data_IF_833377252177
#
_entry.id   IF_833377252177
#
_cell.length_a   1.000
_cell.length_b   1.000
_cell.length_c   1.000
_cell.angle_alpha   90.00
_cell.angle_beta   90.00
_cell.angle_gamma   90.00
#
_symmetry.space_group_name_H-M   'P 1'
#
loop_
_entity.id
_entity.type
_entity.pdbx_description
1 polymer ?
#
# COMPACT_ATOMS: atom_id res chain seq x y z
N UNK A 1 14.59 -18.73 -7.05
CA UNK A 1 13.87 -19.23 -6.68
C UNK A 1 12.59 -19.23 -6.77
N UNK A 2 11.42 -17.94 -6.57
CA UNK A 2 9.82 -18.05 -6.69
C UNK A 2 10.03 -17.64 -8.32
N UNK A 3 10.72 -17.43 -9.36
CA UNK A 3 9.73 -17.38 -10.50
C UNK A 3 10.03 -18.43 -11.02
N UNK A 4 10.01 -19.73 -10.10
CA UNK A 4 10.20 -21.00 -10.84
C UNK A 4 8.94 -21.86 -10.69
N UNK A 5 8.37 -21.09 -9.18
CA UNK A 5 7.15 -21.73 -8.93
C UNK A 5 6.58 -20.73 -8.79
N UNK A 6 6.39 -19.61 -8.97
CA UNK A 6 5.16 -18.53 -9.10
C UNK A 6 4.86 -17.72 -10.44
N UNK A 7 3.97 -17.45 -10.70
CA UNK A 7 3.51 -16.34 -12.22
C UNK A 7 3.08 -14.98 -11.34
N UNK A 8 3.15 -13.77 -12.21
CA UNK A 8 2.84 -12.66 -11.85
C UNK A 8 1.79 -12.56 -12.80
N UNK A 9 0.49 -11.87 -12.39
CA UNK A 9 -0.35 -11.64 -13.48
C UNK A 9 -0.78 -9.98 -12.66
N UNK A 10 -1.41 -9.04 -14.29
CA UNK A 10 -1.75 -7.87 -14.14
C UNK A 10 -3.09 -8.46 -13.87
N UNK A 11 -3.98 -8.02 -12.74
CA UNK A 11 -5.72 -8.12 -12.55
C UNK A 11 -5.91 -6.89 -14.00
N UNK A 12 -6.81 -7.67 -14.68
CA UNK A 12 -7.47 -6.98 -15.48
C UNK A 12 -9.05 -7.09 -15.90
N UNK A 13 -9.98 -8.12 -14.96
CA UNK A 13 -11.51 -8.23 -14.40
C UNK A 13 -11.49 -8.14 -13.28
N UNK A 14 -12.41 -7.38 -12.63
CA UNK A 14 -13.54 -7.46 -12.12
C UNK A 14 -12.90 -8.43 -10.99
N UNK A 15 -13.50 -9.44 -11.08
CA UNK A 15 -12.86 -10.82 -10.78
C UNK A 15 -11.22 -10.96 -9.67
N UNK A 16 -10.31 -10.62 -10.54
CA UNK A 16 -8.96 -10.39 -10.55
C UNK A 16 -8.96 -9.38 -9.45
N UNK A 17 -9.81 -8.38 -9.66
CA UNK A 17 -9.59 -7.21 -8.11
C UNK A 17 -10.17 -7.97 -6.76
N UNK A 18 -11.38 -8.40 -7.17
CA UNK A 18 -12.06 -9.03 -5.97
C UNK A 18 -11.14 -10.23 -5.18
N UNK A 19 -10.30 -10.70 -6.17
CA UNK A 19 -9.59 -11.32 -5.42
C UNK A 19 -8.30 -10.95 -5.04
N UNK A 20 -7.88 -9.87 -4.79
CA UNK A 20 -7.08 -9.21 -4.47
C UNK A 20 -6.86 -8.41 -3.27
N UNK A 21 -8.68 -8.22 -3.28
CA UNK A 21 -9.33 -7.45 -2.12
C UNK A 21 -9.17 -8.65 -0.66
N UNK A 22 -9.74 -9.61 -1.40
CA UNK A 22 -9.79 -10.99 -0.68
C UNK A 22 -8.80 -11.54 0.31
N UNK A 23 -6.96 -10.80 -0.73
CA UNK A 23 -6.08 -11.26 -0.21
C UNK A 23 -5.73 -10.25 0.94
N UNK A 24 -5.96 -9.18 0.64
CA UNK A 24 -5.90 -7.92 1.58
C UNK A 24 -6.67 -8.08 2.80
N UNK A 25 -7.81 -8.08 2.75
CA UNK A 25 -8.31 -8.54 3.71
C UNK A 25 -8.21 -9.13 5.12
N UNK A 26 -7.42 -10.64 4.60
CA UNK A 26 -7.00 -11.80 5.06
C UNK A 26 -5.74 -11.12 5.75
N UNK A 27 -4.89 -10.45 5.06
CA UNK A 27 -3.88 -9.75 5.60
C UNK A 27 -3.92 -8.93 6.80
N UNK A 28 -4.83 -7.79 6.50
CA UNK A 28 -5.11 -7.14 7.48
C UNK A 28 -5.91 -7.66 8.47
N UNK A 29 -6.56 -8.89 8.57
CA UNK A 29 -7.05 -9.58 9.74
C UNK A 29 -6.09 -9.79 10.76
N UNK A 30 -4.99 -11.02 9.80
CA UNK A 30 -3.90 -11.52 10.09
C UNK A 30 -2.59 -10.30 11.13
N UNK A 31 -2.87 -9.12 10.70
CA UNK A 31 -2.18 -8.09 11.45
C UNK A 31 -3.07 -7.25 12.20
N UNK A 32 -3.71 -7.95 12.51
CA UNK A 32 -4.98 -7.10 13.33
C UNK A 32 -5.01 -5.72 13.46
N UNK A 33 -5.67 -4.95 12.34
CA UNK A 33 -5.03 -3.83 11.91
C UNK A 33 -6.96 -3.09 11.92
N UNK A 34 -6.64 -2.06 12.47
CA UNK A 34 -7.49 -1.40 13.11
C UNK A 34 -8.76 -1.29 11.84
N UNK A 35 -10.09 -1.38 12.29
CA UNK A 35 -11.15 -1.35 11.00
C UNK A 35 -11.06 0.00 9.98
N UNK A 36 -10.39 0.99 9.79
CA UNK A 36 -10.13 1.74 9.05
C UNK A 36 -9.23 1.45 7.41
N UNK A 37 -8.59 0.45 7.92
CA UNK A 37 -7.67 -0.18 7.00
C UNK A 37 -8.84 -1.39 5.94
N UNK A 38 -9.63 -1.29 6.35
CA UNK A 38 -10.91 -2.77 5.83
C UNK A 38 -11.35 -1.71 4.82
N UNK A 39 -10.85 -1.44 3.78
CA UNK A 39 -11.60 -0.55 2.34
C UNK A 39 -12.81 -1.40 1.82
N UNK A 40 -13.35 -1.53 1.45
CA UNK A 40 -14.95 -1.66 0.62
C UNK A 40 -14.65 -2.37 -0.77
N UNK A 41 -15.39 -3.22 -1.09
CA UNK A 41 -14.84 -3.61 -2.65
C UNK A 41 -15.19 -2.49 -3.75
N UNK A 42 -16.08 -1.48 -3.17
CA UNK A 42 -16.09 -0.04 -4.17
C UNK A 42 -15.41 0.87 -4.22
N UNK A 43 -14.43 1.01 -2.84
CA UNK A 43 -12.92 1.62 -2.89
C UNK A 43 -12.43 1.07 -3.81
N UNK A 44 -11.98 -0.29 -4.19
CA UNK A 44 -10.62 -0.77 -4.66
C UNK A 44 -11.65 -0.50 -6.32
N UNK A 45 -12.72 -0.86 -6.88
CA UNK A 45 -13.10 -0.66 -7.74
C UNK A 45 -13.36 0.67 -8.45
N UNK A 46 -13.62 1.40 -7.57
CA UNK A 46 -13.94 2.77 -8.18
C UNK A 46 -12.76 3.51 -8.24
N UNK A 47 -11.55 3.31 -7.40
CA UNK A 47 -9.65 3.59 -7.53
C UNK A 47 -9.30 3.47 -8.85
N UNK A 48 -9.52 1.96 -9.26
CA UNK A 48 -9.33 1.80 -10.51
C UNK A 48 -9.73 2.25 -11.71
N UNK A 49 -10.96 3.29 -11.25
CA UNK A 49 -11.33 3.84 -12.38
C UNK A 49 -10.95 5.66 -12.66
N UNK A 50 -9.86 5.77 -11.92
CA UNK A 50 -9.68 6.93 -11.45
C UNK A 50 -8.85 7.69 -12.90
N UNK A 51 -8.60 8.71 -13.55
CA UNK A 51 -8.01 9.11 -14.89
C UNK A 51 -7.00 9.86 -14.34
N UNK A 52 -6.77 10.82 -13.14
CA UNK A 52 -5.87 11.69 -12.92
C UNK A 52 -4.72 10.54 -12.30
N UNK A 53 -4.29 9.27 -12.23
CA UNK A 53 -3.77 8.33 -11.95
C UNK A 53 -3.62 6.93 -12.48
N UNK A 54 -2.55 6.22 -13.35
CA UNK A 54 -2.61 5.27 -13.36
C UNK A 54 -2.62 4.06 -12.38
N UNK A 55 -3.62 3.30 -12.11
CA UNK A 55 -3.73 2.19 -10.87
C UNK A 55 -3.19 0.47 -11.50
N UNK A 56 -2.57 -0.04 -10.81
CA UNK A 56 -1.89 -1.50 -11.78
C UNK A 56 -2.17 -2.14 -10.05
N UNK A 57 -2.94 -3.74 -10.32
CA UNK A 57 -3.13 -4.49 -9.11
C UNK A 57 -2.23 -5.74 -10.06
N UNK A 58 -0.95 -6.35 -9.41
CA UNK A 58 -0.33 -7.65 -9.54
C UNK A 58 -0.43 -8.32 -8.50
N UNK A 59 -0.83 -9.98 -8.95
CA UNK A 59 -1.22 -10.81 -8.45
C UNK A 59 0.14 -11.83 -8.71
N UNK A 60 0.21 -12.55 -7.37
CA UNK A 60 1.22 -13.66 -7.53
C UNK A 60 0.18 -15.02 -7.83
N UNK A 61 0.52 -15.83 -8.67
CA UNK A 61 0.15 -17.00 -8.64
C UNK A 61 1.10 -18.34 -7.86
N UNK A 62 0.71 -19.08 -7.59
CA UNK A 62 1.37 -20.23 -7.08
C UNK A 62 1.20 -21.59 -8.23
N UNK A 63 1.84 -21.47 -9.00
CA UNK A 63 2.15 -22.61 -10.44
C UNK A 63 1.60 -24.14 -10.13
N UNK A 64 1.67 -24.45 -8.80
CA UNK A 64 1.79 -25.78 -8.40
C UNK A 64 0.20 -25.80 -8.32
N UNK A 65 -0.31 -24.95 -7.06
CA UNK A 65 -2.07 -24.63 -6.63
C UNK A 65 -2.56 -24.64 -7.38
N UNK A 66 -2.39 -23.44 -8.60
CA UNK A 66 -3.12 -22.75 -9.14
C UNK A 66 -4.39 -21.24 -8.62
N UNK A 67 -4.02 -21.57 -7.42
CA UNK A 67 -3.54 -20.27 -6.61
C UNK A 67 -3.45 -18.81 -6.49
N UNK A 68 -3.91 -17.79 -6.64
CA UNK A 68 -3.40 -16.59 -6.13
C UNK A 68 -2.88 -16.55 -4.56
N UNK A 69 -1.95 -16.36 -4.30
CA UNK A 69 -1.40 -16.03 -2.94
C UNK A 69 -1.06 -15.15 -2.49
N UNK A 70 -0.61 -13.74 -3.30
CA UNK A 70 -0.36 -12.37 -2.71
C UNK A 70 -0.84 -11.59 -3.88
N UNK A 71 -0.82 -10.48 -3.42
CA UNK A 71 -1.23 -9.29 -4.74
C UNK A 71 -0.83 -7.49 -3.84
N UNK A 72 -0.37 -6.83 -4.97
CA UNK A 72 -0.46 -5.36 -4.68
C UNK A 72 -0.96 -4.89 -5.57
N UNK A 73 -0.98 -3.27 -4.99
CA UNK A 73 -1.86 -2.07 -5.88
C UNK A 73 -0.34 -1.38 -5.97
N UNK A 74 -0.63 -0.60 -6.99
CA UNK A 74 0.31 0.24 -6.99
C UNK A 74 -0.56 1.09 -8.02
N UNK A 75 0.45 2.58 -7.93
CA UNK A 75 -0.50 3.92 -8.20
C UNK A 75 0.84 4.24 -9.07
N UNK A 76 0.64 5.22 -10.66
CA UNK A 76 1.57 5.37 -11.04
C UNK A 76 1.38 7.40 -11.29
N UNK A 77 1.88 7.68 -11.47
CA UNK A 77 1.60 9.67 -11.29
C UNK A 77 2.79 10.62 -10.95
N UNK A 78 2.98 11.38 -11.83
CA UNK A 78 4.21 11.99 -11.83
C UNK A 78 5.31 11.65 -11.86
N UNK A 79 5.90 10.69 -12.67
CA UNK A 79 7.18 9.90 -12.81
C UNK A 79 7.30 8.92 -11.52
N UNK A 80 6.37 8.79 -10.57
CA UNK A 80 6.44 8.10 -9.65
C UNK A 80 5.90 6.54 -9.48
N UNK A 81 6.38 5.54 -9.32
CA UNK A 81 5.41 4.55 -8.82
C UNK A 81 5.73 4.24 -7.68
N UNK A 82 4.24 4.58 -7.07
CA UNK A 82 3.82 4.32 -5.34
C UNK A 82 3.21 2.55 -5.42
N UNK A 83 4.15 1.94 -4.61
CA UNK A 83 3.48 0.51 -3.58
C UNK A 83 2.07 1.50 -2.49
N UNK A 84 1.28 1.00 -3.06
CA UNK A 84 0.35 1.24 -2.39
C UNK A 84 -0.73 0.74 -1.25
N UNK A 85 -0.81 -0.16 -1.50
CA UNK A 85 -1.69 -1.46 -0.91
C UNK A 85 -0.75 -3.18 -0.84
N UNK A 86 -0.88 -3.84 -0.20
CA UNK A 86 -0.18 -5.30 -0.45
C UNK A 86 -0.97 -6.13 0.38
N UNK A 87 -1.26 -7.83 0.15
CA UNK A 87 -1.16 -8.52 0.70
C UNK A 87 -0.77 -10.06 0.64
N UNK A 88 -0.48 -10.79 1.70
CA UNK A 88 0.01 -12.03 1.65
C UNK A 88 -0.91 -13.35 2.08
N UNK A 89 -1.60 -14.37 1.46
CA UNK A 89 -1.95 -15.28 2.27
C UNK A 89 -1.18 -16.07 2.97
N UNK A 90 -1.97 -16.60 4.39
CA UNK A 90 -0.95 -16.47 5.29
C UNK A 90 -0.47 -17.84 5.56
N UNK A 91 -0.61 -19.08 5.09
CA UNK A 91 0.03 -20.26 4.52
C UNK A 91 1.06 -19.90 3.64
N UNK A 92 1.27 -19.05 2.75
CA UNK A 92 2.14 -18.65 1.73
C UNK A 92 3.16 -17.42 2.26
N UNK A 93 3.18 -16.92 3.83
CA UNK A 93 3.91 -16.11 4.18
C UNK A 93 5.39 -16.55 4.14
N UNK A 94 5.62 -17.57 4.10
CA UNK A 94 7.12 -17.98 4.30
C UNK A 94 7.87 -18.42 2.56
N UNK A 95 7.28 -18.01 1.97
CA UNK A 95 7.44 -18.76 0.30
C UNK A 95 8.06 -16.59 0.12
N UNK A 96 7.53 -15.94 0.81
CA UNK A 96 7.96 -14.64 0.74
C UNK A 96 7.06 -13.73 -0.93
N UNK A 97 6.11 -14.53 -1.30
CA UNK A 97 5.58 -13.74 -2.52
C UNK A 97 5.89 -12.39 -2.71
N UNK A 98 5.78 -11.50 -1.72
CA UNK A 98 5.96 -10.09 -1.68
C UNK A 98 7.11 -9.37 -2.54
N UNK A 99 7.90 -10.15 -2.43
CA UNK A 99 9.33 -9.89 -3.50
C UNK A 99 9.31 -10.07 -4.85
N UNK A 100 8.12 -10.95 -5.21
CA UNK A 100 8.33 -10.81 -6.19
C UNK A 100 6.79 -9.84 -7.38
N UNK A 101 6.18 -9.88 -6.56
CA UNK A 101 5.60 -8.30 -7.36
C UNK A 101 5.74 -7.28 -7.25
N UNK A 102 6.99 -6.72 -6.47
CA UNK A 102 7.78 -5.66 -6.45
C UNK A 102 9.04 -5.66 -7.31
N UNK A 103 9.41 -6.47 -7.44
CA UNK A 103 10.63 -7.15 -8.33
C UNK A 103 9.85 -6.67 -9.83
N UNK A 104 9.11 -7.75 -9.83
CA UNK A 104 8.04 -7.28 -11.69
C UNK A 104 7.56 -6.05 -11.62
N UNK A 105 6.94 -5.25 -10.40
CA UNK A 105 6.57 -3.77 -10.91
C UNK A 105 8.14 -2.86 -11.03
N UNK A 106 9.21 -3.17 -10.27
CA UNK A 106 10.25 -2.44 -10.63
C UNK A 106 10.56 -2.81 -11.60
N UNK A 107 10.40 -3.54 -12.83
CA UNK A 107 11.66 -4.48 -14.02
C UNK A 107 10.13 -3.03 -15.02
N UNK A 108 8.82 -3.30 -14.71
CA UNK A 108 7.80 -2.67 -15.48
C UNK A 108 7.95 -1.36 -15.44
N UNK A 109 8.42 -0.81 -14.03
CA UNK A 109 8.65 0.66 -13.91
C UNK A 109 9.62 1.04 -14.64
N UNK A 110 10.71 0.21 -14.72
CA UNK A 110 12.03 1.05 -15.71
C UNK A 110 12.03 1.14 -16.92
N UNK A 111 11.19 -0.30 -17.87
CA UNK A 111 10.59 -0.01 -19.03
C UNK A 111 9.51 1.01 -19.41
N UNK A 112 8.68 1.08 -18.97
CA UNK A 112 8.14 2.66 -18.51
C UNK A 112 8.58 4.40 -18.49
N UNK A 113 10.19 4.04 -18.34
CA UNK A 113 10.64 5.01 -18.01
C UNK A 113 9.90 6.28 -16.83
N UNK A 114 9.54 5.43 -16.04
CA UNK A 114 9.23 5.94 -14.60
C UNK A 114 10.77 6.24 -13.51
N UNK A 115 10.92 7.47 -12.87
CA UNK A 115 12.47 7.73 -12.12
C UNK A 115 12.31 7.04 -11.20
N UNK A 116 11.10 7.28 -9.93
CA UNK A 116 11.13 6.98 -8.66
C UNK A 116 10.09 5.69 -8.67
N UNK A 117 10.06 4.08 -7.72
CA UNK A 117 9.47 3.86 -6.83
C UNK A 117 9.75 3.93 -5.89
N UNK A 118 8.50 4.40 -5.07
CA UNK A 118 8.54 4.67 -3.64
C UNK A 118 8.14 3.69 -2.87
N UNK A 119 8.24 3.07 -1.87
CA UNK A 119 8.06 2.14 -1.30
C UNK A 119 7.20 2.16 0.02
N UNK A 120 7.45 3.83 0.52
CA UNK A 120 6.78 4.38 1.71
C UNK A 120 7.51 3.68 2.71
N UNK A 121 7.03 4.23 4.10
CA UNK A 121 7.78 4.29 5.04
C UNK A 121 7.43 2.05 6.01
N UNK A 122 7.76 2.73 7.15
CA UNK A 122 6.58 1.64 7.68
C UNK A 122 5.49 2.62 8.59
N UNK A 123 4.92 1.60 9.64
CA UNK A 123 3.99 2.14 10.27
C UNK A 123 3.89 3.38 11.07
N UNK A 124 3.45 4.40 10.68
CA UNK A 124 3.14 5.71 11.42
C UNK A 124 4.19 6.36 11.04
N UNK A 125 5.34 5.83 10.58
CA UNK A 125 6.44 6.88 10.06
C UNK A 125 7.75 5.67 10.64
N UNK A 126 7.80 4.66 11.40
CA UNK A 126 8.48 4.66 12.60
C UNK A 126 9.20 3.53 11.83
N UNK A 127 10.10 3.06 12.19
CA UNK A 127 11.88 2.55 11.53
C UNK A 127 11.57 0.63 12.20
N UNK A 128 10.42 0.41 12.14
CA UNK A 128 9.75 -0.92 12.18
C UNK A 128 10.20 -1.99 11.45
N UNK A 129 9.61 -3.26 11.50
CA UNK A 129 9.68 -4.64 10.46
C UNK A 129 9.45 -4.25 9.50
N UNK A 130 8.49 -3.44 9.01
CA UNK A 130 8.21 -2.97 7.48
C UNK A 130 9.11 -2.27 7.19
N UNK A 131 9.19 -1.30 7.72
CA UNK A 131 10.74 -0.16 7.10
C UNK A 131 11.68 -1.25 6.97
N UNK A 132 12.54 -1.93 7.68
CA UNK A 132 13.21 -2.90 7.50
C UNK A 132 13.51 -3.61 6.12
N UNK A 133 11.99 -4.18 6.09
CA UNK A 133 11.75 -4.98 5.08
C UNK A 133 11.47 -3.97 3.07
N UNK A 134 11.15 -3.08 3.60
CA UNK A 134 11.51 -1.91 2.32
C UNK A 134 12.66 -1.18 2.23
N UNK A 135 13.43 -1.33 3.32
CA UNK A 135 15.00 -0.87 3.26
C UNK A 135 16.15 -1.85 2.72
N UNK A 136 14.98 -3.38 2.40
CA UNK A 136 16.04 -3.99 2.53
C UNK A 136 16.04 -4.29 0.90
N UNK A 137 15.08 -3.52 -0.17
CA UNK A 137 15.80 -3.52 -1.91
C UNK A 137 16.25 -2.30 -1.82
N UNK A 138 16.51 -0.89 -1.12
CA UNK A 138 17.26 -0.27 -1.70
C UNK A 138 17.77 0.84 -0.30
N UNK A 139 18.70 1.32 -0.77
CA UNK A 139 19.44 2.33 0.16
C UNK A 139 19.14 3.95 0.25
N UNK A 140 18.53 4.04 -0.99
CA UNK A 140 17.94 5.44 -1.63
C UNK A 140 16.73 6.09 -0.28
N UNK A 141 16.96 6.88 0.99
CA UNK A 141 15.99 7.33 1.86
C UNK A 141 15.18 9.04 1.31
N UNK A 142 13.68 9.03 1.04
CA UNK A 142 13.79 10.35 0.95
C UNK A 142 12.83 10.52 2.75
N UNK A 143 13.50 12.06 3.37
CA UNK A 143 12.21 12.33 3.94
C UNK A 143 10.74 12.27 3.86
N UNK A 144 9.76 11.83 4.58
CA UNK A 144 8.69 12.14 4.24
C UNK A 144 8.08 13.52 4.79
N UNK A 145 7.64 14.31 4.52
CA UNK A 145 7.32 15.87 4.67
C UNK A 145 5.92 16.26 4.89
N UNK A 146 5.41 16.77 5.48
CA UNK A 146 3.96 16.85 5.69
C UNK A 146 4.13 18.65 5.42
N UNK A 147 2.82 19.16 4.67
CA UNK A 147 2.83 20.40 5.09
C UNK A 147 1.32 20.64 5.56
N UNK A 148 1.83 21.71 6.83
CA UNK A 148 0.37 21.59 7.89
C UNK A 148 0.00 23.00 7.56
N UNK A 149 -1.57 23.30 7.42
CA UNK A 149 -2.20 25.01 7.37
C UNK A 149 -3.15 25.00 7.55
N UNK A 150 -3.66 25.89 8.42
CA UNK A 150 -4.63 26.07 8.98
C UNK A 150 -5.61 27.32 8.33
N UNK A 151 -6.63 27.29 7.84
CA UNK A 151 -6.92 27.73 6.69
C UNK A 151 -7.90 28.77 7.63
N UNK A 152 -8.11 28.56 8.72
CA UNK A 152 -9.30 29.40 9.53
C UNK A 152 -8.74 29.10 11.14
N UNK A 153 -7.89 30.38 11.66
CA UNK A 153 -7.66 30.01 12.99
C UNK A 153 -8.82 29.94 13.92
N UNK A 154 -9.84 30.28 13.93
CA UNK A 154 -10.64 30.95 14.84
C UNK A 154 -11.55 29.66 14.81
N UNK A 155 -12.02 29.11 13.71
CA UNK A 155 -12.83 28.02 13.73
C UNK A 155 -11.89 26.36 14.23
N UNK A 156 -10.32 26.21 13.85
CA UNK A 156 -9.78 25.31 13.94
C UNK A 156 -9.01 25.38 15.74
N UNK A 157 -9.13 26.49 16.43
CA UNK A 157 -9.48 26.99 18.26
C UNK A 157 -10.18 26.46 18.52
N UNK A 158 -11.57 26.72 17.94
CA UNK A 158 -12.79 26.29 18.79
C UNK A 158 -12.91 24.68 18.62
N UNK A 159 -12.65 24.59 17.41
CA UNK A 159 -12.30 22.84 17.49
C UNK A 159 -11.70 21.95 17.83
N UNK A 160 -10.40 22.57 18.32
CA UNK A 160 -9.30 22.29 19.28
C UNK A 160 -9.25 22.47 20.87
N UNK A 161 -10.41 22.86 21.26
CA UNK A 161 -10.68 23.84 22.82
C UNK A 161 -10.71 22.30 23.43
N UNK A 162 -10.98 21.29 23.36
CA UNK A 162 -10.99 19.74 24.23
C UNK A 162 -9.75 18.90 23.92
N UNK A 163 -8.79 19.71 22.86
CA UNK A 163 -7.55 18.47 22.51
C UNK A 163 -6.45 18.44 23.81
N UNK A 164 -5.95 17.39 24.09
CA UNK A 164 -5.03 17.10 24.70
C UNK A 164 -3.46 18.06 24.08
N UNK A 165 -2.38 18.86 24.31
CA UNK A 165 -1.58 19.23 23.63
C UNK A 165 -0.84 18.18 23.23
N UNK A 166 -0.80 18.05 22.40
CA UNK A 166 0.27 16.84 21.25
C UNK A 166 0.49 17.52 19.64
N UNK A 167 1.34 17.02 19.54
CA UNK A 167 2.04 17.63 18.46
C UNK A 167 1.23 16.57 17.23
N UNK A 168 0.00 15.96 17.65
CA UNK A 168 -1.13 15.55 16.27
C UNK A 168 -1.04 17.35 15.31
N UNK A 169 -1.65 16.79 13.84
CA UNK A 169 -2.60 17.54 13.26
C UNK A 169 -3.02 17.09 12.73
N UNK A 170 -4.51 17.65 12.44
CA UNK A 170 -4.84 18.92 12.73
C UNK A 170 -5.37 18.07 14.78
N UNK A 171 -5.05 19.35 15.51
CA UNK A 171 -5.33 19.05 17.04
C UNK A 171 -6.62 18.48 17.79
N UNK A 172 -7.65 18.92 16.89
CA UNK A 172 -9.05 18.37 17.17
C UNK A 172 -9.48 16.80 16.99
N UNK A 173 -8.32 16.24 16.19
CA UNK A 173 -8.74 14.53 15.45
C UNK A 173 -7.53 14.16 16.75
N UNK A 174 -6.52 14.45 17.46
CA UNK A 174 -6.32 13.92 18.38
C UNK A 174 -6.37 13.20 19.61
N UNK A 175 -6.10 11.43 19.73
CA UNK A 175 -7.13 10.62 20.24
C UNK A 175 -8.16 10.34 19.90
N UNK A 176 -8.60 10.65 18.19
CA UNK A 176 -9.91 9.56 17.66
C UNK A 176 -9.59 8.47 17.17
N UNK A 177 -8.09 8.09 17.35
CA UNK A 177 -7.44 6.39 16.89
C UNK A 177 -7.38 5.55 17.90
#
# INVERSE_FOLDING_TARGET
>A
KLRRQCSVHKAETKEDILEFVDIYHENMRRLDAEDYYFFDKDYFLNFMKIDDFKTNILLVKDDETDKFIAGSMFVKTNNIVQFHLSGTRTDYLRMKPSKLFLDEMRLKATEEGFTFFNLGGGLGGNEDSLFQFKASFSKEFKKFKIWKYIVNEKIYNELSTNATDSEFFPKYRAGQH
#
